data_IF_918200399449
#
_entry.id   IF_918200399449
#
_cell.length_a   1.000
_cell.length_b   1.000
_cell.length_c   1.000
_cell.angle_alpha   90.00
_cell.angle_beta   90.00
_cell.angle_gamma   90.00
#
_symmetry.space_group_name_H-M   'P 1'
#
loop_
_entity.id
_entity.type
_entity.pdbx_description
1 polymer ?
#
# COMPACT_ATOMS: atom_id res chain seq x y z
N UNK A 1 -34.12 -0.10 -33.13
CA UNK A 1 -33.79 -1.22 -32.13
C UNK A 1 -32.33 -0.77 -31.02
N UNK A 2 -32.72 -1.13 -29.85
CA UNK A 2 -32.28 -0.93 -28.82
C UNK A 2 -30.58 -1.01 -28.94
N UNK A 3 -30.18 -0.53 -28.59
CA UNK A 3 -28.59 -0.79 -28.03
C UNK A 3 -28.46 -1.08 -26.76
N UNK A 4 -28.17 -2.38 -26.66
CA UNK A 4 -27.78 -3.15 -25.47
C UNK A 4 -26.46 -2.38 -24.97
N UNK A 5 -26.33 -1.68 -23.83
CA UNK A 5 -25.22 -1.12 -23.21
C UNK A 5 -24.36 -1.89 -22.92
N UNK A 6 -23.14 -2.25 -23.33
CA UNK A 6 -22.06 -2.73 -23.05
C UNK A 6 -22.03 -3.17 -21.48
N UNK A 7 -21.81 -4.54 -20.93
CA UNK A 7 -21.43 -4.80 -19.49
C UNK A 7 -20.16 -4.22 -19.31
N UNK A 8 -19.77 -3.13 -18.74
CA UNK A 8 -18.33 -3.20 -18.93
C UNK A 8 -17.77 -3.65 -17.24
N UNK A 9 -17.38 -4.83 -17.29
CA UNK A 9 -16.34 -5.83 -16.35
C UNK A 9 -14.90 -5.08 -15.97
N UNK A 10 -14.75 -4.22 -14.94
CA UNK A 10 -13.49 -3.68 -14.77
C UNK A 10 -13.28 -4.45 -13.22
N UNK A 11 -11.97 -5.24 -13.17
CA UNK A 11 -12.02 -5.96 -12.08
C UNK A 11 -10.50 -5.14 -11.66
N UNK A 12 -10.52 -5.78 -9.66
CA UNK A 12 -10.09 -4.23 -8.99
C UNK A 12 -10.82 -2.99 -7.94
N UNK A 13 -11.45 -3.29 -7.78
CA UNK A 13 -12.19 -2.30 -6.89
C UNK A 13 -12.62 -0.97 -7.46
N UNK A 14 -13.03 -0.81 -8.32
CA UNK A 14 -12.75 0.18 -9.29
C UNK A 14 -14.17 1.43 -9.27
N UNK A 15 -13.85 2.35 -9.06
CA UNK A 15 -15.07 3.32 -9.16
C UNK A 15 -14.88 3.69 -10.38
N UNK A 16 -16.09 3.54 -10.92
CA UNK A 16 -16.28 3.66 -12.77
C UNK A 16 -17.32 4.32 -12.59
N UNK A 17 -17.43 5.46 -13.18
CA UNK A 17 -18.46 6.51 -13.50
C UNK A 17 -18.54 5.84 -15.13
N UNK A 18 -19.62 5.92 -15.78
CA UNK A 18 -20.49 5.41 -17.20
C UNK A 18 -20.84 6.56 -17.24
N UNK A 19 -20.75 7.49 -18.54
CA UNK A 19 -22.02 8.55 -18.97
C UNK A 19 -23.27 8.53 -19.12
N UNK A 20 -23.52 7.20 -19.48
CA UNK A 20 -25.35 7.09 -19.50
C UNK A 20 -26.08 6.21 -18.45
N UNK A 21 -25.41 5.84 -16.96
CA UNK A 21 -26.12 5.74 -15.92
C UNK A 21 -25.62 5.73 -14.72
N UNK A 22 -26.60 5.40 -14.05
CA UNK A 22 -26.28 6.12 -12.19
C UNK A 22 -25.07 4.83 -11.92
N UNK A 23 -24.62 5.91 -11.15
CA UNK A 23 -23.51 5.82 -10.31
C UNK A 23 -23.49 3.84 -9.58
N UNK A 24 -22.51 2.96 -10.61
CA UNK A 24 -22.64 1.57 -9.59
C UNK A 24 -21.48 1.54 -9.23
N UNK A 25 -22.11 1.89 -7.38
CA UNK A 25 -21.14 1.68 -6.61
C UNK A 25 -20.94 0.34 -5.78
N UNK A 26 -19.83 -0.70 -6.38
CA UNK A 26 -19.26 -1.59 -5.93
C UNK A 26 -18.96 -1.82 -4.60
N UNK A 27 -20.15 -2.09 -3.64
CA UNK A 27 -19.28 -1.75 -2.07
C UNK A 27 -18.12 -2.98 -1.74
N UNK A 28 -17.24 -2.20 -1.07
CA UNK A 28 -16.49 -2.26 -0.46
C UNK A 28 -16.30 -3.98 -0.11
N UNK A 29 -17.17 -4.88 0.37
CA UNK A 29 -17.43 -6.03 0.97
C UNK A 29 -17.80 -7.51 0.78
N UNK A 30 -17.97 -7.18 -1.03
CA UNK A 30 -17.99 -8.50 -1.65
C UNK A 30 -17.47 -8.78 -2.74
N UNK A 31 -16.20 -8.18 -3.05
CA UNK A 31 -15.74 -8.35 -4.21
C UNK A 31 -14.28 -9.38 -3.78
N UNK A 32 -14.95 -10.93 -4.11
CA UNK A 32 -14.08 -11.59 -4.26
C UNK A 32 -13.53 -11.51 -5.78
N UNK A 33 -12.12 -12.06 -5.37
CA UNK A 33 -10.78 -12.20 -6.47
C UNK A 33 -11.40 -12.89 -7.47
N UNK A 34 -12.47 -11.72 -8.82
CA UNK A 34 -12.50 -13.01 -10.07
C UNK A 34 -11.08 -12.67 -10.62
N UNK A 35 -10.23 -13.67 -10.29
CA UNK A 35 -9.27 -14.31 -11.04
C UNK A 35 -9.91 -14.33 -12.54
N UNK A 36 -9.06 -13.16 -13.83
CA UNK A 36 -9.30 -12.81 -14.83
C UNK A 36 -9.90 -14.17 -15.60
N UNK A 37 -11.33 -13.72 -16.23
CA UNK A 37 -11.48 -15.17 -17.27
C UNK A 37 -10.48 -14.52 -18.16
N UNK A 38 -9.75 -14.88 -18.93
CA UNK A 38 -9.21 -14.80 -20.42
C UNK A 38 -10.27 -14.48 -21.55
N UNK A 39 -9.61 -13.05 -22.18
CA UNK A 39 -10.90 -12.69 -23.13
C UNK A 39 -10.70 -11.41 -23.40
N UNK A 40 -11.28 -10.86 -24.48
CA UNK A 40 -11.46 -9.21 -24.72
C UNK A 40 -12.40 -8.19 -24.37
N UNK A 41 -11.85 -7.27 -23.74
CA UNK A 41 -12.33 -5.77 -22.86
C UNK A 41 -12.04 -4.45 -23.88
N UNK A 42 -13.27 -3.73 -23.79
CA UNK A 42 -13.48 -2.23 -23.96
C UNK A 42 -13.89 -1.51 -23.01
N UNK A 43 -13.17 -0.41 -22.89
CA UNK A 43 -13.37 0.82 -21.84
C UNK A 43 -13.72 2.02 -22.73
N UNK A 44 -14.58 2.30 -22.60
CA UNK A 44 -14.63 3.54 -23.64
C UNK A 44 -15.48 4.76 -22.78
N UNK A 45 -15.02 6.10 -22.86
CA UNK A 45 -15.54 7.01 -22.36
C UNK A 45 -15.90 7.33 -20.81
N UNK A 46 -15.43 6.72 -20.04
CA UNK A 46 -15.51 5.96 -18.61
C UNK A 46 -14.22 7.04 -17.80
N UNK A 47 -15.08 7.51 -16.23
CA UNK A 47 -14.35 7.89 -15.10
C UNK A 47 -13.51 6.79 -14.28
N UNK A 48 -12.02 6.52 -14.23
CA UNK A 48 -11.88 5.61 -13.16
C UNK A 48 -10.88 6.53 -12.45
N UNK A 49 -11.11 6.18 -11.33
CA UNK A 49 -10.87 7.30 -10.47
C UNK A 49 -10.89 6.62 -8.48
N UNK A 50 -9.75 7.48 -7.86
CA UNK A 50 -9.57 6.99 -6.50
C UNK A 50 -9.63 5.67 -5.80
N UNK A 51 -9.26 5.00 -6.82
CA UNK A 51 -8.70 3.41 -6.31
C UNK A 51 -7.52 3.07 -5.22
N UNK A 52 -8.01 2.34 -4.77
CA UNK A 52 -6.75 1.75 -3.29
C UNK A 52 -5.36 1.41 -4.07
N UNK A 53 -5.87 1.34 -5.37
CA UNK A 53 -4.31 0.24 -6.13
C UNK A 53 -4.53 1.20 -7.62
N UNK A 54 -4.17 0.54 -8.68
CA UNK A 54 -4.10 0.73 -10.29
C UNK A 54 -5.54 1.40 -10.70
N UNK A 55 -5.78 2.44 -11.80
CA UNK A 55 -6.28 2.21 -12.50
C UNK A 55 -7.16 0.85 -13.41
N UNK A 56 -6.44 1.05 -13.83
CA UNK A 56 -6.51 -0.62 -14.62
C UNK A 56 -5.83 -1.74 -14.54
N UNK A 57 -5.97 -2.93 -14.24
CA UNK A 57 -4.45 -4.10 -14.43
C UNK A 57 -4.97 -4.46 -15.92
N UNK A 58 -4.19 -4.82 -16.50
CA UNK A 58 -4.01 -5.73 -17.76
C UNK A 58 -3.23 -7.10 -17.53
N UNK A 59 -3.55 -8.49 -16.70
CA UNK A 59 -2.32 -9.76 -16.92
C UNK A 59 -3.59 -10.63 -18.28
N UNK A 60 -2.42 -11.70 -17.94
CA UNK A 60 -2.93 -13.01 -18.53
C UNK A 60 -3.22 -12.82 -20.01
N UNK A 61 -3.91 -13.59 -20.51
CA UNK A 61 -4.72 -13.24 -22.21
C UNK A 61 -5.51 -12.47 -22.30
N UNK A 62 -5.36 -11.21 -21.46
CA UNK A 62 -6.65 -10.50 -21.62
C UNK A 62 -6.22 -9.11 -22.54
N UNK A 63 -6.65 -9.18 -23.49
CA UNK A 63 -6.81 -8.11 -24.48
C UNK A 63 -7.76 -6.75 -24.00
N UNK A 64 -6.93 -5.99 -24.23
CA UNK A 64 -7.82 -4.58 -23.50
C UNK A 64 -7.79 -3.42 -24.69
N UNK A 65 -9.03 -2.48 -25.06
CA UNK A 65 -8.58 -1.52 -25.24
C UNK A 65 -9.35 -0.48 -24.55
N UNK A 66 -8.00 0.58 -24.04
CA UNK A 66 -8.86 1.75 -23.90
C UNK A 66 -8.90 2.73 -24.53
N UNK A 67 -10.58 3.53 -24.19
CA UNK A 67 -10.70 4.87 -25.43
C UNK A 67 -11.65 5.64 -24.45
N UNK A 68 -10.97 7.02 -24.86
CA UNK A 68 -11.64 8.19 -24.33
C UNK A 68 -11.74 7.75 -23.10
N UNK A 69 -11.13 7.60 -22.06
CA UNK A 69 -11.43 7.08 -20.58
C UNK A 69 -10.58 8.71 -20.30
N UNK A 70 -11.11 9.17 -18.43
CA UNK A 70 -10.15 9.94 -17.76
C UNK A 70 -10.01 8.88 -16.49
N UNK A 71 -8.83 8.73 -16.18
CA UNK A 71 -8.02 8.03 -15.57
C UNK A 71 -7.49 8.75 -14.34
N UNK A 72 -8.03 9.24 -12.96
CA UNK A 72 -7.31 9.78 -12.36
C UNK A 72 -7.25 9.25 -10.73
N UNK A 73 -6.51 10.23 -9.74
CA UNK A 73 -6.09 9.64 -8.57
C UNK A 73 -6.09 8.56 -7.63
N UNK A 74 -6.06 7.33 -8.38
CA UNK A 74 -5.21 5.83 -7.88
C UNK A 74 -4.25 6.12 -7.52
N UNK A 75 -4.00 5.32 -6.30
CA UNK A 75 -3.47 5.41 -5.30
C UNK A 75 -2.11 4.59 -5.58
N UNK A 76 -1.72 3.59 -7.11
CA UNK A 76 -0.48 2.77 -7.39
C UNK A 76 -0.19 3.31 -8.74
N UNK A 77 -0.85 3.89 -9.69
CA UNK A 77 -0.65 4.40 -10.99
C UNK A 77 -2.41 4.29 -11.68
N UNK A 78 -1.64 4.69 -13.22
CA UNK A 78 -2.95 4.45 -14.17
C UNK A 78 -3.17 3.43 -14.55
N UNK A 79 -2.82 2.69 -15.51
CA UNK A 79 -2.73 1.56 -16.03
C UNK A 79 -1.01 0.53 -16.03
N UNK A 80 -1.24 -0.59 -15.43
CA UNK A 80 -0.45 -1.27 -15.39
C UNK A 80 -0.53 -2.85 -15.88
N UNK A 81 0.45 -2.68 -17.07
CA UNK A 81 0.79 -3.97 -17.68
C UNK A 81 1.45 -4.90 -17.19
N UNK A 82 0.87 -6.29 -16.75
CA UNK A 82 1.69 -7.16 -16.38
C UNK A 82 1.93 -8.31 -17.44
N UNK A 83 2.17 -9.79 -16.93
CA UNK A 83 2.41 -10.55 -17.94
C UNK A 83 1.30 -10.79 -18.96
N UNK A 84 1.12 -10.54 -19.90
CA UNK A 84 0.03 -11.08 -20.78
C UNK A 84 -0.05 -11.94 -21.67
N UNK A 85 0.99 -12.29 -22.20
CA UNK A 85 1.08 -13.70 -23.17
C UNK A 85 0.46 -13.19 -24.22
N UNK A 86 1.25 -12.54 -24.97
CA UNK A 86 0.85 -11.71 -26.35
C UNK A 86 -0.84 -10.95 -26.42
N UNK A 87 -1.19 -10.95 -25.64
CA UNK A 87 -2.71 -10.20 -25.57
C UNK A 87 -2.24 -8.58 -25.40
N UNK A 88 -3.10 -7.97 -26.26
CA UNK A 88 -3.31 -6.79 -26.78
C UNK A 88 -3.59 -5.77 -26.05
N UNK A 89 -2.91 -4.45 -25.26
CA UNK A 89 -3.05 -3.65 -25.20
C UNK A 89 -3.37 -2.46 -25.58
N UNK A 90 -4.54 -1.71 -26.25
CA UNK A 90 -4.49 -0.49 -26.82
C UNK A 90 -4.99 0.64 -26.49
N UNK A 91 -4.50 1.73 -26.11
CA UNK A 91 -4.68 3.01 -25.36
C UNK A 91 -5.00 4.22 -26.02
N UNK A 92 -5.90 4.72 -26.32
CA UNK A 92 -6.18 5.92 -27.20
C UNK A 92 -7.23 7.20 -26.32
N UNK A 93 -6.45 8.18 -27.32
CA UNK A 93 -7.47 9.12 -26.29
C UNK A 93 -8.10 9.81 -24.70
N UNK A 94 -7.26 8.89 -23.66
CA UNK A 94 -7.77 8.74 -23.12
C UNK A 94 -6.96 10.26 -22.10
N UNK A 95 -7.36 10.67 -20.71
CA UNK A 95 -6.15 11.49 -20.18
C UNK A 95 -6.24 10.83 -18.75
N UNK A 96 -4.89 10.42 -18.68
CA UNK A 96 -4.36 9.67 -17.47
C UNK A 96 -3.25 11.08 -16.73
N UNK A 97 -3.77 10.96 -15.48
CA UNK A 97 -3.23 12.07 -14.42
C UNK A 97 -3.15 11.83 -12.79
N UNK A 98 -2.71 12.41 -12.26
CA UNK A 98 -2.82 12.78 -10.76
C UNK A 98 -2.74 11.72 -10.11
N UNK A 99 -2.14 10.68 -10.20
CA UNK A 99 -1.96 9.27 -9.56
C UNK A 99 -0.54 9.33 -8.84
N UNK A 100 -0.62 8.07 -8.05
CA UNK A 100 0.39 8.35 -6.99
C UNK A 100 1.82 7.74 -7.61
N UNK A 101 1.58 6.76 -8.33
CA UNK A 101 2.77 6.54 -9.24
C UNK A 101 2.40 6.61 -10.80
N UNK A 102 3.11 6.11 -12.05
CA UNK A 102 2.96 6.16 -13.15
C UNK A 102 1.76 6.22 -13.44
N UNK A 103 1.42 7.35 -14.99
CA UNK A 103 0.71 6.88 -15.96
C UNK A 103 0.44 5.31 -16.44
N UNK A 104 1.07 4.90 -16.61
CA UNK A 104 1.73 3.70 -17.39
C UNK A 104 2.60 2.97 -16.68
N UNK A 105 2.31 1.82 -16.43
CA UNK A 105 3.49 0.60 -16.02
C UNK A 105 3.55 -0.46 -16.78
N UNK A 106 4.64 -0.88 -17.61
CA UNK A 106 4.80 -2.08 -18.19
C UNK A 106 5.84 -3.04 -17.23
N UNK A 107 4.89 -4.38 -16.80
CA UNK A 107 6.19 -4.80 -16.00
C UNK A 107 7.28 -5.16 -17.15
N UNK A 108 8.77 -4.93 -16.22
CA UNK A 108 9.82 -5.68 -17.34
C UNK A 108 10.26 -6.95 -15.94
N UNK A 109 10.59 -7.99 -16.36
CA UNK A 109 11.07 -9.07 -16.23
C UNK A 109 12.25 -9.33 -16.76
N UNK A 110 13.50 -9.63 -16.25
CA UNK A 110 14.88 -10.05 -16.92
C UNK A 110 14.33 -11.80 -17.47
N UNK A 111 14.80 -11.99 -18.75
CA UNK A 111 14.85 -13.37 -19.61
C UNK A 111 15.47 -14.46 -18.78
N UNK A 112 15.77 -14.54 -17.80
CA UNK A 112 16.94 -15.24 -17.17
C UNK A 112 16.57 -16.01 -15.73
N UNK A 113 15.55 -15.74 -15.09
CA UNK A 113 15.27 -16.38 -13.53
C UNK A 113 14.80 -17.94 -14.24
N UNK A 114 15.16 -18.82 -13.42
CA UNK A 114 14.75 -20.40 -13.59
C UNK A 114 13.38 -20.33 -12.44
N UNK A 115 11.81 -19.80 -12.85
CA UNK A 115 11.51 -19.70 -12.02
C UNK A 115 11.09 -21.62 -11.56
N UNK A 116 10.73 -21.58 -10.12
CA UNK A 116 10.24 -23.08 -10.17
C UNK A 116 8.53 -23.32 -10.73
N UNK A 117 8.24 -24.41 -10.91
CA UNK A 117 7.24 -24.78 -11.31
C UNK A 117 6.27 -23.99 -9.87
N UNK A 118 6.05 -24.31 -8.89
CA UNK A 118 5.19 -23.34 -8.22
C UNK A 118 5.37 -22.29 -8.17
N UNK A 119 6.28 -21.17 -8.52
CA UNK A 119 6.28 -19.91 -8.56
C UNK A 119 5.44 -19.55 -9.94
N UNK A 120 5.67 -20.65 -11.01
CA UNK A 120 5.10 -20.25 -12.25
C UNK A 120 3.72 -20.45 -12.51
N UNK A 121 3.04 -21.25 -11.59
CA UNK A 121 1.70 -21.41 -11.25
C UNK A 121 1.33 -20.24 -10.30
N UNK A 122 1.80 -19.98 -8.98
CA UNK A 122 1.35 -19.04 -8.04
C UNK A 122 1.14 -17.73 -9.11
N UNK A 123 2.55 -18.09 -10.22
CA UNK A 123 2.31 -16.43 -11.35
C UNK A 123 1.18 -16.71 -12.40
N UNK A 124 0.20 -17.43 -11.77
CA UNK A 124 -1.05 -17.41 -13.04
C UNK A 124 -0.32 -17.89 -14.79
N UNK A 125 0.53 -18.26 -15.07
CA UNK A 125 1.19 -18.53 -16.26
C UNK A 125 0.25 -19.46 -16.74
N UNK A 126 -0.30 -19.75 -18.28
CA UNK A 126 -1.10 -20.63 -18.65
C UNK A 126 -0.39 -21.70 -18.77
N UNK A 127 -1.01 -22.96 -18.85
CA UNK A 127 0.03 -24.06 -18.67
C UNK A 127 0.79 -24.36 -20.45
N UNK A 128 0.39 -23.92 -21.38
CA UNK A 128 0.85 -24.35 -22.37
C UNK A 128 1.72 -23.01 -22.92
N UNK A 129 2.15 -21.92 -22.09
CA UNK A 129 3.24 -21.11 -22.13
C UNK A 129 4.36 -21.91 -21.85
N UNK A 130 5.69 -21.43 -22.86
CA UNK A 130 6.85 -22.01 -21.98
C UNK A 130 7.80 -20.70 -21.39
N UNK A 131 7.71 -19.54 -21.66
CA UNK A 131 7.90 -18.68 -20.78
C UNK A 131 7.22 -17.48 -20.12
N UNK A 132 7.67 -16.54 -19.50
CA UNK A 132 6.86 -15.31 -18.76
C UNK A 132 7.31 -14.03 -19.43
N UNK A 133 6.36 -13.11 -19.79
CA UNK A 133 6.59 -12.57 -21.01
C UNK A 133 5.13 -11.34 -21.12
N UNK A 134 5.71 -10.21 -21.48
CA UNK A 134 4.68 -9.18 -21.58
C UNK A 134 4.77 -8.62 -22.95
N UNK A 135 4.05 -8.08 -23.36
CA UNK A 135 3.77 -7.59 -25.14
C UNK A 135 3.48 -6.08 -24.57
N UNK A 136 4.25 -5.53 -25.29
CA UNK A 136 4.31 -3.78 -24.78
C UNK A 136 2.66 -3.14 -25.84
N UNK A 137 2.24 -2.75 -24.86
CA UNK A 137 1.07 -1.53 -25.23
C UNK A 137 1.10 -0.65 -26.41
N UNK A 138 -0.23 -0.91 -27.03
CA UNK A 138 0.32 0.20 -28.43
C UNK A 138 -0.68 1.51 -28.19
N UNK A 139 0.29 2.82 -27.86
CA UNK A 139 0.02 3.76 -27.20
C UNK A 139 -0.15 4.62 -28.66
N UNK A 140 -1.52 5.46 -28.60
CA UNK A 140 -1.56 6.60 -29.17
C UNK A 140 -1.20 8.10 -28.54
N UNK A 141 -0.53 9.14 -29.63
CA UNK A 141 -0.28 10.37 -29.48
C UNK A 141 -1.49 11.21 -28.79
N UNK A 142 -3.06 10.67 -28.92
CA UNK A 142 -3.89 11.17 -28.61
C UNK A 142 -4.33 11.34 -27.06
N UNK A 143 -3.64 10.53 -26.55
CA UNK A 143 -3.70 10.60 -24.59
C UNK A 143 -2.79 11.73 -23.94
N UNK A 144 -3.48 12.19 -22.91
CA UNK A 144 -3.35 13.25 -22.31
C UNK A 144 -2.89 12.82 -21.17
N UNK A 145 -1.36 12.72 -20.93
CA UNK A 145 -0.80 12.37 -19.70
C UNK A 145 -0.02 13.55 -18.44
N UNK A 146 -0.56 13.87 -17.53
CA UNK A 146 0.26 14.69 -16.13
C UNK A 146 0.01 14.61 -15.64
N UNK A 147 0.89 14.81 -14.80
CA UNK A 147 0.92 15.31 -12.91
C UNK A 147 0.82 14.14 -12.59
N UNK A 148 1.46 12.67 -12.90
CA UNK A 148 1.35 11.65 -12.35
C UNK A 148 2.56 11.66 -11.43
N UNK A 149 3.32 10.47 -10.54
CA UNK A 149 4.00 10.17 -9.60
C UNK A 149 3.96 11.21 -8.73
N UNK A 150 2.60 11.72 -7.98
CA UNK A 150 2.72 12.44 -6.80
C UNK A 150 2.77 11.51 -5.56
N UNK A 151 3.50 12.88 -4.59
CA UNK A 151 3.59 12.03 -3.34
C UNK A 151 2.28 12.41 -2.33
N UNK A 152 1.38 11.48 -2.06
CA UNK A 152 0.40 11.12 -1.31
C UNK A 152 0.22 11.13 0.34
N UNK A 153 -0.02 13.26 0.88
CA UNK A 153 -0.04 13.30 2.28
C UNK A 153 -0.75 12.00 2.63
N UNK A 154 -0.14 11.43 4.49
CA UNK A 154 -0.70 11.09 5.16
C UNK A 154 -2.17 11.78 5.38
N UNK A 155 -3.24 11.24 6.02
CA UNK A 155 -4.76 11.85 5.86
C UNK A 155 -4.33 13.05 7.11
N UNK A 156 -3.52 12.83 8.22
CA UNK A 156 -3.76 13.30 9.26
C UNK A 156 -2.74 14.77 8.81
N UNK A 157 -2.48 15.01 7.91
CA UNK A 157 -1.47 16.03 6.97
C UNK A 157 -2.73 17.36 6.19
N UNK A 158 -3.45 16.21 6.00
CA UNK A 158 -4.76 17.09 4.83
C UNK A 158 -5.53 17.80 5.78
N UNK A 159 -5.92 17.21 6.77
CA UNK A 159 -6.75 17.97 8.26
C UNK A 159 -6.03 19.44 8.11
N UNK A 160 -6.83 20.62 8.17
CA UNK A 160 -6.40 21.60 9.12
C UNK A 160 -6.26 21.39 10.43
N UNK A 161 -4.59 21.63 11.18
CA UNK A 161 -4.58 21.89 12.37
C UNK A 161 -4.55 23.05 12.78
N UNK A 162 -6.12 23.55 13.80
CA UNK A 162 -6.25 24.44 14.64
C UNK A 162 -4.82 24.71 15.54
N UNK A 163 -4.45 25.52 15.55
CA UNK A 163 -2.92 25.67 16.51
C UNK A 163 -3.17 26.74 18.07
N UNK A 164 -4.18 25.95 18.86
CA UNK A 164 -4.63 26.50 20.14
C UNK A 164 -3.83 26.03 21.01
N UNK A 165 -3.63 26.60 22.28
CA UNK A 165 -3.30 26.03 24.06
C UNK A 165 -4.62 25.05 24.32
N UNK A 166 -4.48 24.00 24.34
CA UNK A 166 -5.43 22.78 24.85
C UNK A 166 -5.42 22.96 26.49
N UNK A 167 -5.49 23.96 26.96
CA UNK A 167 -5.16 24.41 28.48
C UNK A 167 -6.63 26.26 28.41
N UNK A 168 -5.37 26.73 27.85
CA UNK A 168 -5.60 28.09 28.10
C UNK A 168 -6.40 28.69 26.70
N UNK A 169 -6.62 27.85 25.59
CA UNK A 169 -7.64 28.03 24.26
C UNK A 169 -6.56 29.22 23.29
N UNK A 170 -6.02 29.93 23.80
CA UNK A 170 -5.17 31.08 22.73
C UNK A 170 -4.26 30.44 22.04
N UNK A 171 -4.65 30.48 20.36
CA UNK A 171 -3.85 30.48 19.32
C UNK A 171 -2.40 31.05 19.99
N UNK A 172 -1.66 30.34 19.37
CA UNK A 172 -0.36 30.81 19.29
C UNK A 172 0.75 30.14 18.67
N UNK A 173 1.99 30.98 18.19
CA UNK A 173 2.48 30.18 16.71
C UNK A 173 3.97 29.05 17.05
N UNK A 174 3.97 29.25 18.48
CA UNK A 174 4.74 28.07 18.91
C UNK A 174 4.70 27.34 19.98
N UNK A 175 3.63 26.70 19.61
CA UNK A 175 3.06 25.62 20.51
C UNK A 175 3.94 24.27 20.52
N UNK A 176 3.95 23.56 21.74
CA UNK A 176 4.69 22.67 22.18
C UNK A 176 3.66 21.35 22.13
N UNK A 177 3.50 19.88 21.62
CA UNK A 177 2.92 18.56 21.95
C UNK A 177 3.32 18.57 23.18
N UNK A 178 2.24 17.45 23.62
CA UNK A 178 3.03 16.96 24.68
C UNK A 178 3.80 15.38 23.96
N UNK A 179 4.89 15.54 24.94
CA UNK A 179 5.96 14.46 24.66
C UNK A 179 5.05 13.29 24.84
N UNK A 180 3.91 13.13 25.51
CA UNK A 180 2.95 11.48 25.14
C UNK A 180 2.33 11.48 24.56
N UNK A 181 1.71 12.54 24.41
CA UNK A 181 0.07 11.87 22.94
C UNK A 181 0.87 12.39 21.64
N UNK A 182 1.49 13.48 21.94
CA UNK A 182 1.61 14.34 20.70
C UNK A 182 0.94 14.99 19.68
N UNK A 183 -0.42 14.91 20.40
CA UNK A 183 -1.55 15.68 19.94
C UNK A 183 -2.00 17.00 20.28
N UNK A 184 -1.94 17.31 22.01
CA UNK A 184 -2.13 18.12 22.82
C UNK A 184 -1.27 19.19 22.59
N UNK A 185 -1.18 20.79 22.25
CA UNK A 185 -0.38 21.76 22.02
C UNK A 185 -0.98 22.65 23.35
N UNK A 186 0.27 22.76 23.61
CA UNK A 186 0.77 23.95 25.00
C UNK A 186 1.20 25.07 23.98
N UNK A 187 0.78 26.66 24.75
CA UNK A 187 1.92 27.35 24.85
C UNK A 187 2.78 27.50 25.61
N UNK A 188 3.17 27.09 26.96
CA UNK A 188 3.94 26.59 27.93
C UNK A 188 3.91 25.65 28.52
N UNK A 189 5.20 24.99 29.24
CA UNK A 189 5.21 23.98 30.36
C UNK A 189 3.87 24.12 31.64
N UNK A 190 4.10 25.46 31.88
CA UNK A 190 3.00 25.32 33.04
C UNK A 190 1.53 25.38 32.40
N UNK A 191 0.92 25.70 31.28
CA UNK A 191 -0.30 24.96 30.55
C UNK A 191 -0.19 23.86 30.48
N UNK A 192 0.39 22.88 30.30
CA UNK A 192 0.87 21.43 29.87
C UNK A 192 0.84 20.72 31.72
N UNK A 193 1.42 21.44 32.78
CA UNK A 193 1.22 20.71 34.02
C UNK A 193 -0.23 21.24 34.36
N UNK A 194 -0.80 22.39 34.19
CA UNK A 194 -1.60 22.62 35.18
C UNK A 194 -3.12 22.01 34.07
N UNK A 195 -2.82 21.47 32.97
CA UNK A 195 -3.73 20.67 32.27
C UNK A 195 -3.84 19.30 32.59
N UNK A 196 -2.70 18.39 33.29
CA UNK A 196 -2.59 17.39 33.53
C UNK A 196 -3.06 16.31 33.86
N UNK A 197 -3.66 16.90 35.02
CA UNK A 197 -4.67 16.37 35.63
C UNK A 197 -5.92 15.42 35.08
N UNK A 198 -6.59 16.73 33.98
CA UNK A 198 -7.52 16.01 33.31
C UNK A 198 -7.17 15.68 32.18
N UNK A 199 -5.98 16.19 31.74
CA UNK A 199 -5.29 15.64 30.35
C UNK A 199 -4.97 14.31 30.52
N UNK A 200 -4.72 13.72 31.49
CA UNK A 200 -3.87 12.42 31.91
C UNK A 200 -4.51 11.23 31.55
N UNK A 201 -6.26 11.21 31.12
CA UNK A 201 -7.32 10.64 30.56
C UNK A 201 -7.38 10.56 29.65
N UNK A 202 -7.22 11.97 28.97
CA UNK A 202 -7.60 12.37 27.63
C UNK A 202 -6.11 12.37 27.02
N UNK A 203 -5.30 12.18 27.15
CA UNK A 203 -4.23 11.75 27.28
C UNK A 203 -4.14 10.59 26.29
N UNK A 204 -4.42 9.26 27.36
CA UNK A 204 -4.63 7.91 27.11
C UNK A 204 -5.08 7.48 25.96
N UNK A 205 -6.82 8.32 25.82
CA UNK A 205 -7.70 8.36 25.00
C UNK A 205 -6.67 8.23 23.70
N UNK A 206 -6.14 9.81 23.09
CA UNK A 206 -5.32 10.12 22.33
C UNK A 206 -4.19 9.13 21.64
N UNK A 207 -3.47 8.81 22.58
CA UNK A 207 -2.80 7.96 22.56
C UNK A 207 -2.75 6.58 21.46
N UNK A 208 -4.23 6.30 22.19
CA UNK A 208 -4.81 5.32 21.49
C UNK A 208 -5.20 5.04 20.33
N UNK A 209 -5.71 6.50 20.13
CA UNK A 209 -6.30 6.85 18.87
C UNK A 209 -5.12 6.78 17.79
N UNK A 210 -4.36 6.71 17.85
CA UNK A 210 -3.15 7.24 16.96
C UNK A 210 -2.16 6.02 16.96
N UNK A 211 -2.31 5.08 17.79
CA UNK A 211 -1.51 4.01 17.82
C UNK A 211 -1.99 2.49 17.47
N UNK A 212 -0.91 1.93 16.96
CA UNK A 212 -1.47 0.37 16.78
C UNK A 212 -1.14 -0.35 17.46
N UNK A 213 -0.94 -1.02 18.67
CA UNK A 213 -0.70 -2.66 19.43
C UNK A 213 -0.59 -3.63 18.52
N UNK A 214 0.75 -3.84 18.37
CA UNK A 214 1.36 -5.42 18.11
C UNK A 214 1.27 -6.24 19.09
N UNK A 215 0.82 -6.91 19.41
CA UNK A 215 0.83 -7.64 20.55
C UNK A 215 2.01 -9.38 19.96
N UNK A 216 3.38 -8.99 20.48
CA UNK A 216 4.47 -9.92 19.72
C UNK A 216 4.27 -11.35 20.31
N UNK A 217 3.18 -11.93 20.77
CA UNK A 217 2.55 -13.24 20.56
C UNK A 217 1.87 -14.07 19.94
N UNK A 218 1.66 -12.45 18.68
CA UNK A 218 0.36 -12.77 18.26
C UNK A 218 0.59 -13.05 15.95
N UNK A 219 2.42 -12.59 16.38
CA UNK A 219 2.87 -12.41 15.16
C UNK A 219 3.68 -13.74 14.49
N UNK A 220 4.14 -13.58 13.41
CA UNK A 220 4.87 -15.41 13.20
C UNK A 220 6.31 -14.33 12.76
N UNK A 221 7.24 -14.87 13.19
CA UNK A 221 8.92 -14.83 12.59
C UNK A 221 9.20 -14.99 10.54
N UNK A 222 9.48 -14.14 10.23
CA UNK A 222 9.67 -14.70 8.56
C UNK A 222 10.47 -15.65 8.29
N UNK A 223 11.59 -15.70 9.35
CA UNK A 223 12.42 -17.28 9.22
C UNK A 223 11.60 -18.08 9.44
N UNK A 224 11.11 -18.85 8.51
CA UNK A 224 10.19 -20.38 8.70
C UNK A 224 11.44 -21.13 8.55
N UNK A 225 11.54 -21.99 9.42
CA UNK A 225 12.48 -23.49 9.15
C UNK A 225 11.64 -24.42 7.91
N UNK A 226 11.86 -24.72 6.82
CA UNK A 226 11.43 -25.32 5.64
C UNK A 226 11.69 -26.64 6.28
N UNK A 227 10.68 -27.41 6.38
CA UNK A 227 11.32 -29.14 6.49
C UNK A 227 10.92 -29.61 5.27
N UNK A 228 12.14 -29.70 4.41
CA UNK A 228 11.78 -30.78 2.76
C UNK A 228 13.08 -31.44 3.49
N UNK A 229 12.45 -32.88 3.26
CA UNK A 229 12.58 -34.11 3.69
C UNK A 229 13.72 -34.28 5.08
N UNK A 230 13.58 -33.70 5.88
CA UNK A 230 13.65 -34.24 7.19
C UNK A 230 15.19 -33.15 7.71
N UNK A 231 15.18 -32.35 6.52
CA UNK A 231 16.15 -31.16 6.38
C UNK A 231 15.44 -29.85 7.24
N UNK A 232 15.66 -29.20 7.74
CA UNK A 232 15.66 -28.04 8.22
C UNK A 232 15.80 -26.96 7.60
N UNK A 233 15.68 -26.22 6.88
CA UNK A 233 16.40 -24.99 5.99
C UNK A 233 15.91 -24.13 6.91
N UNK A 234 16.93 -23.03 7.13
CA UNK A 234 16.13 -21.41 7.55
C UNK A 234 16.15 -20.97 6.28
N UNK A 235 14.89 -20.68 5.90
CA UNK A 235 14.80 -19.63 4.50
C UNK A 235 15.15 -17.80 5.21
N UNK A 236 16.18 -17.30 5.51
CA UNK A 236 16.18 -16.31 5.47
C UNK A 236 15.57 -15.29 4.32
N UNK A 237 15.24 -14.21 4.63
CA UNK A 237 14.48 -13.23 3.99
C UNK A 237 15.63 -12.42 3.03
N UNK A 238 15.77 -12.73 2.00
CA UNK A 238 16.41 -12.01 0.86
C UNK A 238 16.35 -10.92 0.28
N UNK A 239 17.24 -9.97 1.23
CA UNK A 239 16.85 -8.32 0.66
C UNK A 239 17.68 -7.67 -0.99
N UNK A 240 17.02 -6.98 -0.91
CA UNK A 240 17.71 -6.37 -2.30
C UNK A 240 18.65 -6.22 -2.25
N UNK A 241 20.15 -6.14 -2.82
CA UNK A 241 21.20 -5.61 -2.61
C UNK A 241 21.87 -4.37 -2.70
N UNK A 242 20.87 -3.56 -3.44
CA UNK A 242 20.80 -1.60 -3.49
C UNK A 242 20.26 -1.68 -2.24
N UNK A 243 19.74 -2.33 -1.30
CA UNK A 243 19.35 -1.67 0.15
C UNK A 243 20.30 -0.88 0.75
N UNK A 244 20.93 0.46 1.09
CA UNK A 244 21.88 0.62 1.61
C UNK A 244 21.85 0.59 2.89
N UNK A 245 22.49 0.01 3.61
CA UNK A 245 22.95 -0.24 5.30
C UNK A 245 21.61 -1.05 6.10
N UNK A 246 20.76 -2.19 4.78
CA UNK A 246 20.26 -3.00 6.00
C UNK A 246 21.08 -4.18 6.38
N UNK A 247 20.35 -4.55 7.93
CA UNK A 247 21.37 -5.69 8.58
C UNK A 247 22.33 -4.57 9.18
N UNK A 248 22.72 -3.15 9.27
CA UNK A 248 23.92 -2.49 9.74
C UNK A 248 23.41 -1.94 10.71
N UNK A 249 21.53 -1.89 11.00
CA UNK A 249 20.92 -0.91 12.21
C UNK A 249 21.36 -1.05 13.38
N UNK A 250 20.67 -0.36 14.50
CA UNK A 250 21.19 -0.44 15.96
C UNK A 250 19.65 -1.33 16.23
N UNK A 251 19.85 -1.97 16.47
CA UNK A 251 19.21 -3.12 17.42
C UNK A 251 17.76 -2.75 18.49
N UNK A 252 16.66 -2.71 17.99
CA UNK A 252 15.90 -1.96 18.81
C UNK A 252 15.99 -2.62 20.19
N UNK A 253 16.09 -2.30 21.43
CA UNK A 253 16.28 -2.53 22.71
C UNK A 253 14.51 -2.37 23.28
N UNK A 254 14.07 -3.94 23.64
CA UNK A 254 13.00 -4.72 24.04
C UNK A 254 12.20 -3.98 25.12
N UNK A 255 13.58 -4.17 26.00
CA UNK A 255 13.07 -3.11 27.26
C UNK A 255 12.96 -1.39 27.26
N UNK A 256 13.45 -1.01 26.37
CA UNK A 256 12.95 0.58 26.31
C UNK A 256 11.84 1.25 25.36
N UNK A 257 11.21 2.13 26.27
CA UNK A 257 10.35 2.73 24.73
C UNK A 257 11.18 3.88 24.46
N UNK A 258 12.24 3.84 23.79
CA UNK A 258 12.90 4.72 22.92
C UNK A 258 12.63 4.09 21.28
N UNK A 259 11.87 5.57 20.62
CA UNK A 259 11.40 5.04 19.18
C UNK A 259 12.70 4.69 18.42
N UNK A 260 12.16 3.89 17.01
CA UNK A 260 12.91 3.43 16.11
C UNK A 260 12.50 3.40 15.03
N UNK A 261 12.52 3.45 13.98
CA UNK A 261 11.88 3.24 13.14
C UNK A 261 11.62 1.85 12.15
N UNK A 262 10.36 1.12 12.11
CA UNK A 262 10.36 0.21 11.26
C UNK A 262 9.40 0.33 9.45
N UNK A 263 9.92 -0.59 8.81
CA UNK A 263 9.31 -0.62 7.44
C UNK A 263 7.93 -1.49 7.79
N UNK A 264 6.73 -1.29 7.30
CA UNK A 264 5.62 -1.69 7.24
C UNK A 264 5.12 -2.20 5.83
N UNK A 265 5.10 -3.13 5.16
CA UNK A 265 4.77 -3.16 3.34
C UNK A 265 3.11 -4.35 3.97
N UNK A 266 2.71 -4.23 2.68
CA UNK A 266 1.15 -5.30 2.08
C UNK A 266 1.86 -6.12 1.52
N UNK A 267 1.49 -7.31 1.55
CA UNK A 267 2.26 -8.57 1.31
C UNK A 267 1.70 -8.29 -0.62
N UNK A 268 2.07 -9.92 -1.24
CA UNK A 268 1.63 -9.64 -2.50
C UNK A 268 -0.12 -9.71 -2.86
N UNK A 269 -0.64 -8.37 -3.17
CA UNK A 269 -2.27 -8.61 -3.16
C UNK A 269 -2.68 -8.87 -4.12
N UNK A 270 -1.93 -9.93 -4.74
CA UNK A 270 -2.49 -11.33 -5.56
C UNK A 270 -2.55 -12.55 -5.47
N UNK A 271 -2.38 -12.84 -4.27
CA UNK A 271 -2.12 -14.35 -3.73
C UNK A 271 -2.81 -14.78 -3.05
N UNK A 272 -3.16 -13.64 -2.10
CA UNK A 272 -4.58 -14.15 -0.94
C UNK A 272 -5.93 -14.28 -1.20
N UNK A 273 -5.87 -15.99 -1.39
CA UNK A 273 -7.57 -16.95 -1.41
C UNK A 273 -8.12 -16.55 0.16
N UNK A 274 -7.23 -16.28 0.82
CA UNK A 274 -8.05 -15.90 2.16
C UNK A 274 -7.92 -13.68 2.08
N UNK A 275 -9.70 -14.52 3.48
CA UNK A 275 -9.49 -12.54 4.29
C UNK A 275 -8.74 -12.65 4.80
N UNK A 276 -7.53 -12.64 4.80
CA UNK A 276 -6.03 -12.37 6.34
C UNK A 276 -5.33 -11.65 4.84
N UNK A 277 -5.16 -10.44 5.48
CA UNK A 277 -4.46 -9.59 4.95
C UNK A 277 -2.85 -9.37 5.65
N UNK A 278 -2.29 -10.41 5.78
CA UNK A 278 -0.67 -10.26 6.05
C UNK A 278 -0.10 -8.97 6.07
N UNK A 279 0.78 -8.60 6.81
CA UNK A 279 1.66 -7.38 6.66
C UNK A 279 2.85 -7.80 7.06
N UNK A 280 3.70 -7.61 6.41
CA UNK A 280 5.27 -7.87 6.43
C UNK A 280 5.72 -6.38 7.59
N UNK A 281 6.57 -6.39 8.31
CA UNK A 281 7.04 -5.22 8.78
C UNK A 281 8.94 -5.87 9.57
N UNK A 282 9.66 -4.98 9.32
CA UNK A 282 11.71 -5.17 9.71
C UNK A 282 11.65 -3.76 9.81
N UNK A 283 12.34 -3.74 10.80
CA UNK A 283 13.59 -3.01 11.19
C UNK A 283 15.01 -2.73 10.43
N UNK A 284 15.72 -1.97 10.56
CA UNK A 284 17.23 -1.76 9.71
C UNK A 284 18.46 -2.74 10.74
N UNK A 285 18.18 -3.44 11.67
CA UNK A 285 18.99 -4.20 12.47
C UNK A 285 18.73 -5.99 11.55
N UNK A 286 17.05 -5.80 11.06
CA UNK A 286 16.35 -6.85 11.25
C UNK A 286 16.40 -7.78 12.13
N UNK A 287 16.51 -7.19 13.39
CA UNK A 287 16.48 -8.17 14.37
C UNK A 287 14.62 -8.25 14.95
N UNK A 288 13.86 -7.20 14.30
CA UNK A 288 12.50 -7.50 14.05
C UNK A 288 12.31 -7.90 12.59
N UNK A 289 11.97 -8.84 12.01
CA UNK A 289 11.40 -9.03 10.96
C UNK A 289 10.30 -10.04 11.28
N UNK A 290 8.74 -9.31 10.98
CA UNK A 290 7.71 -10.23 11.74
C UNK A 290 6.67 -9.88 10.58
N UNK A 291 5.82 -11.34 10.50
CA UNK A 291 4.15 -11.08 9.72
C UNK A 291 2.96 -10.91 11.31
N UNK A 292 2.28 -10.64 10.62
CA UNK A 292 0.99 -9.44 11.02
C UNK A 292 -0.70 -9.48 10.25
N UNK A 293 -1.54 -9.41 11.37
CA UNK A 293 -2.43 -9.14 9.82
C UNK A 293 -3.00 -7.51 10.97
N UNK A 294 -3.15 -6.51 10.41
CA UNK A 294 -3.73 -5.75 10.86
C UNK A 294 -4.72 -4.69 9.36
N UNK A 295 -6.28 -4.73 9.45
CA UNK A 295 -6.82 -3.95 8.69
C UNK A 295 -6.43 -2.25 8.59
N UNK A 296 -6.30 -2.15 9.71
CA UNK A 296 -6.32 -0.22 9.47
C UNK A 296 -4.92 0.09 9.21
N UNK A 297 -3.54 -0.75 9.59
CA UNK A 297 -1.98 -0.74 8.75
C UNK A 297 -2.50 -1.13 7.50
N UNK A 298 -3.36 -1.95 7.22
CA UNK A 298 -3.53 -1.94 5.81
C UNK A 298 -3.49 -0.75 4.70
N UNK A 299 -5.06 -0.46 5.69
CA UNK A 299 -5.73 0.65 4.73
C UNK A 299 -4.71 1.58 4.87
N UNK A 300 -3.95 2.41 5.53
CA UNK A 300 -3.24 3.22 5.71
C UNK A 300 -1.73 3.25 4.78
N UNK A 301 -1.56 2.12 4.50
CA UNK A 301 -0.44 1.91 3.18
C UNK A 301 -1.29 2.04 2.33
N UNK A 302 -2.27 1.08 2.02
CA UNK A 302 -3.38 2.01 0.82
C UNK A 302 -3.04 3.03 0.38
N UNK A 303 -3.41 3.73 1.11
CA UNK A 303 -3.98 5.55 0.79
C UNK A 303 -3.11 5.95 0.87
N UNK A 304 -1.62 6.23 1.81
CA UNK A 304 -0.55 7.08 1.75
C UNK A 304 0.73 6.53 1.23
N UNK A 305 0.93 5.14 1.60
CA UNK A 305 1.89 4.63 0.98
C UNK A 305 2.98 4.57 0.00
N UNK A 306 3.55 4.33 -0.38
CA UNK A 306 5.21 4.12 -1.54
C UNK A 306 4.80 3.11 -2.12
N UNK A 307 5.14 3.17 -3.53
CA UNK A 307 4.76 1.27 -4.39
C UNK A 307 6.43 0.91 -4.05
N UNK A 308 6.01 -0.45 -3.66
CA UNK A 308 7.44 -1.23 -3.75
C UNK A 308 8.27 -1.42 -5.41
N UNK A 309 9.40 -1.45 -5.51
CA UNK A 309 10.46 -1.39 -6.51
C UNK A 309 10.05 -2.53 -7.74
N UNK A 310 9.49 -3.70 -7.19
CA UNK A 310 8.54 -4.42 -8.15
C UNK A 310 7.18 -3.86 -8.99
N UNK A 311 6.98 -3.12 -8.48
CA UNK A 311 5.63 -2.13 -8.76
C UNK A 311 4.50 -2.99 -9.44
N UNK A 312 4.16 -4.04 -8.63
CA UNK A 312 3.19 -5.12 -9.06
C UNK A 312 1.77 -4.51 -8.29
N UNK A 313 2.04 -4.33 -6.81
CA UNK A 313 1.17 -3.82 -6.06
C UNK A 313 1.48 -3.80 -4.20
N UNK A 314 2.30 -3.84 -4.04
CA UNK A 314 2.72 -4.03 -3.01
C UNK A 314 3.14 -2.47 -2.81
N UNK A 315 2.86 -1.95 -1.20
CA UNK A 315 3.35 -0.38 -0.94
C UNK A 315 3.49 -0.78 0.48
N UNK A 316 4.30 0.30 0.77
CA UNK A 316 5.53 0.30 1.98
C UNK A 316 4.99 2.06 2.93
N UNK A 317 5.18 1.79 3.79
CA UNK A 317 5.42 2.78 4.47
C UNK A 317 6.39 3.33 5.76
N UNK A 318 7.10 3.75 6.59
CA UNK A 318 7.82 3.93 7.80
C UNK A 318 7.21 4.41 8.63
N UNK A 319 7.33 4.04 9.62
CA UNK A 319 6.44 4.24 10.84
C UNK A 319 7.35 4.44 11.62
N UNK A 320 7.31 5.21 12.98
CA UNK A 320 7.99 5.36 14.55
C UNK A 320 7.07 4.32 15.00
N UNK A 321 7.83 3.65 15.79
CA UNK A 321 7.70 2.35 16.76
C UNK A 321 8.47 2.26 18.05
N UNK A 322 7.78 1.66 19.06
CA UNK A 322 8.54 1.45 20.13
C UNK A 322 7.79 -0.32 21.53
N UNK A 323 8.38 -0.29 21.80
CA UNK A 323 7.99 -0.91 23.06
C UNK A 323 7.68 -1.00 24.20
N UNK A 324 6.53 -1.58 24.74
CA UNK A 324 6.10 -1.61 25.92
C UNK A 324 6.29 -2.77 26.82
N UNK A 325 5.94 -2.44 27.95
CA UNK A 325 5.20 -4.02 28.95
C UNK A 325 6.53 -5.03 28.81
N UNK A 326 8.10 -4.53 28.36
CA UNK A 326 9.09 -5.23 28.76
C UNK A 326 9.21 -5.82 27.21
N UNK A 327 8.56 -5.61 26.53
CA UNK A 327 8.96 -5.85 25.17
C UNK A 327 7.61 -7.11 24.26
N UNK A 328 6.99 -7.12 25.39
CA UNK A 328 5.45 -8.39 24.97
C UNK A 328 4.68 -7.35 24.05
N UNK A 329 4.81 -5.64 23.50
CA UNK A 329 3.94 -5.01 22.70
C UNK A 329 5.18 -3.90 22.06
N UNK A 330 4.61 -4.39 21.03
CA UNK A 330 5.55 -3.24 19.81
C UNK A 330 3.96 -1.97 19.66
N UNK A 331 4.44 -1.24 19.76
CA UNK A 331 3.45 0.47 19.59
C UNK A 331 3.85 0.77 17.99
N UNK A 332 3.17 1.17 16.72
CA UNK A 332 3.21 1.47 16.14
C UNK A 332 2.16 2.79 15.94
N UNK A 333 3.00 3.80 15.56
CA UNK A 333 2.84 4.95 15.55
C UNK A 333 1.91 5.44 13.95
N UNK A 334 0.80 5.92 14.11
CA UNK A 334 -0.20 5.89 12.72
C UNK A 334 -0.29 7.50 12.59
N UNK A 335 -0.04 8.35 13.89
CA UNK A 335 -0.08 10.25 13.42
C UNK A 335 0.43 10.60 12.33
N UNK A 336 1.48 10.50 12.29
CA UNK A 336 2.87 11.29 11.81
C UNK A 336 3.47 9.84 11.11
N UNK A 337 3.37 9.22 9.69
CA UNK A 337 4.74 8.78 9.45
C UNK A 337 6.12 8.86 9.11
N UNK A 338 7.20 7.83 9.68
CA UNK A 338 8.54 7.65 9.71
C UNK A 338 9.28 8.62 8.14
N UNK A 339 10.33 9.23 8.43
CA UNK A 339 10.72 9.61 6.95
C UNK A 339 11.12 8.57 6.23
N UNK A 340 10.94 8.26 4.65
CA UNK A 340 11.34 7.30 3.97
C UNK A 340 12.69 7.12 4.07
N UNK A 341 13.04 5.59 3.86
CA UNK A 341 14.46 5.43 4.27
C UNK A 341 14.79 4.15 2.91
N UNK A 342 16.11 4.11 2.90
CA UNK A 342 16.39 3.05 1.57
C UNK A 342 17.19 2.57 2.25
N UNK A 343 16.93 1.85 2.91
CA UNK A 343 17.11 0.34 3.80
C UNK A 343 15.74 -0.69 3.26
#
# INVERSE_FOLDING_TARGET
>A
MSYLGTVVKVFFVTRIQTQESSTTLYTITDLVEYLLMEGSYELVSNQIYENWCWGVMCKTRSSCSFINNDIFENKCGGVNIGWNYSATVYIDGNTIRDHCGPALHVINIPTTKNHTQEEMEMMGKPKDENDIYTSLPVVTDRNIIRDNDKVFLHPSKKAESISVCFYCHKTATNLKLCSKCKKALYCSKECQKRDFTKHKHVCRILLGSYTVPIQMKDVSDTSEANNIHGNVTLTQRSFNPQLSGIMEGPKPDRKSSKEFIVKIQSGYEYYSRGSKKTLTLYDRSTDLDIQFENAFLYHLILECGQLGTNMLTSKKIFCWAYFEEGGSVLRIRTDTLAPYQTW
#
